data_IF_493746326812
#
_entry.id   IF_493746326812
#
_cell.length_a   1.000
_cell.length_b   1.000
_cell.length_c   1.000
_cell.angle_alpha   90.00
_cell.angle_beta   90.00
_cell.angle_gamma   90.00
#
_symmetry.space_group_name_H-M   'P 1'
#
loop_
_entity.id
_entity.type
_entity.pdbx_description
1 polymer ?
#
# COMPACT_ATOMS: atom_id res chain seq x y z
N UNK A 1 40.50 88.39 18.80
CA UNK A 1 40.78 86.67 18.86
C UNK A 1 39.80 86.53 19.68
N UNK A 2 39.73 84.50 19.71
CA UNK A 2 39.44 83.54 20.69
C UNK A 2 37.75 83.47 20.88
N UNK A 3 37.12 82.67 19.68
CA UNK A 3 35.92 81.72 20.46
C UNK A 3 36.23 80.61 19.95
N UNK A 4 36.04 79.89 20.97
CA UNK A 4 35.90 77.85 21.10
C UNK A 4 36.14 77.54 22.58
N UNK A 5 35.46 76.52 22.63
CA UNK A 5 34.21 76.01 22.21
C UNK A 5 33.12 75.81 23.46
N UNK A 6 31.92 75.09 22.38
CA UNK A 6 30.55 74.29 23.41
C UNK A 6 31.02 72.40 22.71
N UNK A 7 30.03 71.79 24.16
CA UNK A 7 30.84 70.57 24.25
C UNK A 7 29.61 70.12 23.29
N UNK A 8 29.52 68.53 22.90
CA UNK A 8 29.18 67.73 22.44
C UNK A 8 28.59 66.88 23.02
N UNK A 9 26.82 66.74 22.48
CA UNK A 9 25.89 65.94 23.16
C UNK A 9 25.73 64.52 21.99
N UNK A 10 25.18 63.90 23.33
CA UNK A 10 25.38 62.19 22.63
C UNK A 10 23.90 62.33 22.36
N UNK A 11 23.34 60.92 21.22
CA UNK A 11 21.97 60.51 21.58
C UNK A 11 21.90 59.53 22.12
N UNK A 12 20.46 59.85 22.90
CA UNK A 12 19.74 58.48 23.59
C UNK A 12 19.17 57.14 22.65
N UNK A 13 19.14 56.40 23.66
CA UNK A 13 18.73 54.39 22.60
C UNK A 13 16.98 54.99 22.42
N UNK A 14 16.27 54.62 21.01
CA UNK A 14 15.47 54.20 21.06
C UNK A 14 14.85 52.90 21.55
N UNK A 15 13.59 53.25 21.56
CA UNK A 15 12.82 52.08 22.56
C UNK A 15 12.57 51.06 21.11
N UNK A 16 12.26 50.19 21.01
CA UNK A 16 11.52 48.87 19.92
C UNK A 16 10.04 49.21 20.25
N UNK A 17 9.62 49.86 19.14
CA UNK A 17 8.39 49.81 18.56
C UNK A 17 7.91 48.29 18.33
N UNK A 18 7.00 47.62 19.34
CA UNK A 18 6.38 46.28 19.12
C UNK A 18 4.90 46.58 18.10
N UNK A 19 5.37 46.11 16.83
CA UNK A 19 4.34 45.44 15.64
C UNK A 19 3.93 44.18 15.71
N UNK A 20 2.42 44.44 16.40
CA UNK A 20 1.76 43.69 16.83
C UNK A 20 1.15 42.11 15.66
N UNK A 21 2.45 41.38 15.46
CA UNK A 21 2.20 40.82 14.01
C UNK A 21 0.85 39.65 14.34
N UNK A 22 -0.47 40.08 13.97
CA UNK A 22 -1.13 39.06 14.24
C UNK A 22 -1.13 37.65 13.54
N UNK A 23 -0.82 37.24 14.04
CA UNK A 23 -0.68 35.27 13.49
C UNK A 23 -2.38 34.69 13.26
N UNK A 24 -2.30 35.07 11.89
CA UNK A 24 -3.42 34.26 11.02
C UNK A 24 -2.94 33.21 11.00
N UNK A 25 -3.72 32.51 11.87
CA UNK A 25 -3.55 30.96 12.10
C UNK A 25 -3.71 30.73 10.44
N UNK A 26 -2.69 29.38 9.92
CA UNK A 26 -3.04 28.85 8.44
C UNK A 26 -4.68 28.03 8.10
N UNK A 27 -5.34 29.28 7.43
CA UNK A 27 -6.73 28.40 7.17
C UNK A 27 -6.54 27.07 6.31
N UNK A 28 -7.05 26.33 7.19
CA UNK A 28 -6.89 24.71 7.16
C UNK A 28 -7.78 24.55 5.84
N UNK A 29 -7.03 24.64 4.47
CA UNK A 29 -7.46 24.11 3.23
C UNK A 29 -9.04 23.25 2.62
N UNK A 30 -9.91 23.32 2.17
CA UNK A 30 -11.09 22.62 2.01
C UNK A 30 -10.97 21.13 1.73
N UNK A 31 -9.77 21.04 0.95
CA UNK A 31 -9.35 19.63 0.26
C UNK A 31 -9.13 18.80 1.09
N UNK A 32 -7.91 18.96 2.30
CA UNK A 32 -7.83 18.51 3.74
C UNK A 32 -8.62 17.71 4.29
N UNK A 33 -10.07 18.51 4.35
CA UNK A 33 -11.11 17.57 4.69
C UNK A 33 -11.62 16.09 4.16
N UNK A 34 -11.66 16.01 2.86
CA UNK A 34 -11.67 15.11 1.65
C UNK A 34 -10.56 13.54 2.40
N UNK A 35 -9.60 14.50 2.24
CA UNK A 35 -8.39 13.31 2.41
C UNK A 35 -8.92 12.93 3.83
N UNK A 36 -8.94 13.53 4.88
CA UNK A 36 -9.44 13.21 6.11
C UNK A 36 -10.26 12.38 6.20
N UNK A 37 -11.56 12.63 5.96
CA UNK A 37 -12.90 11.98 6.24
C UNK A 37 -12.98 10.76 5.48
N UNK A 38 -12.07 10.55 4.22
CA UNK A 38 -12.05 9.34 3.46
C UNK A 38 -10.81 8.07 4.35
N UNK A 39 -9.96 8.82 4.94
CA UNK A 39 -9.18 8.11 5.82
C UNK A 39 -9.56 7.97 6.93
N UNK A 40 -10.86 7.97 7.61
CA UNK A 40 -11.61 7.94 8.51
C UNK A 40 -12.21 6.45 8.01
N UNK A 41 -12.97 6.52 7.24
CA UNK A 41 -13.63 5.45 6.46
C UNK A 41 -12.57 4.15 6.26
N UNK A 42 -11.28 4.45 5.58
CA UNK A 42 -10.27 3.57 4.92
C UNK A 42 -9.80 2.95 6.38
N UNK A 43 -9.99 3.77 7.67
CA UNK A 43 -9.11 3.04 8.52
C UNK A 43 -9.94 1.72 9.39
N UNK A 44 -11.44 2.00 8.96
CA UNK A 44 -12.49 0.79 9.78
C UNK A 44 -12.45 0.01 8.72
N UNK A 45 -12.57 0.08 7.52
CA UNK A 45 -12.27 -1.03 6.48
C UNK A 45 -10.74 -1.56 6.61
N UNK A 46 -9.76 -1.57 6.27
CA UNK A 46 -8.88 -1.60 6.95
C UNK A 46 -8.82 -2.99 7.96
N UNK A 47 -9.70 -2.33 9.54
CA UNK A 47 -9.94 -3.19 10.12
C UNK A 47 -10.93 -4.40 10.24
N UNK A 48 -11.92 -4.08 9.18
CA UNK A 48 -12.41 -5.40 8.26
C UNK A 48 -11.32 -6.05 7.88
N UNK A 49 -10.72 -6.01 7.15
CA UNK A 49 -9.82 -6.65 6.23
C UNK A 49 -10.28 -6.91 4.48
N UNK A 50 -11.17 -5.74 4.28
CA UNK A 50 -11.87 -5.59 3.09
C UNK A 50 -10.66 -5.18 1.70
N UNK A 51 -9.77 -5.23 1.49
CA UNK A 51 -8.39 -4.42 0.99
C UNK A 51 -9.38 -3.88 -0.65
N UNK A 52 -10.10 -4.74 -1.29
CA UNK A 52 -11.00 -4.31 -2.09
C UNK A 52 -11.31 -3.21 -1.87
N UNK A 53 -12.40 -2.80 -1.11
CA UNK A 53 -13.50 -1.82 -0.87
C UNK A 53 -12.25 -0.66 0.12
N UNK A 54 -11.08 -0.85 0.58
CA UNK A 54 -10.10 0.46 1.04
C UNK A 54 -9.56 0.61 -0.73
N UNK A 55 -9.33 -0.07 -1.87
CA UNK A 55 -9.10 0.35 -3.03
C UNK A 55 -9.74 1.24 -3.21
N UNK A 56 -11.30 1.33 -3.68
CA UNK A 56 -12.50 1.63 -4.20
C UNK A 56 -12.66 3.26 -3.33
N UNK A 57 -12.43 3.16 -1.59
CA UNK A 57 -12.87 4.45 -0.98
C UNK A 57 -11.93 5.22 -1.60
N UNK A 58 -10.20 4.72 -1.64
CA UNK A 58 -9.03 5.32 -1.72
C UNK A 58 -8.62 6.05 -3.45
N UNK A 59 -9.57 5.27 -4.01
CA UNK A 59 -9.89 5.86 -5.48
C UNK A 59 -10.71 7.29 -5.84
N UNK A 60 -11.84 6.44 -5.14
CA UNK A 60 -12.98 8.33 -4.79
C UNK A 60 -12.39 9.31 -4.48
N UNK A 61 -11.83 9.19 -3.14
CA UNK A 61 -10.95 10.45 -2.41
C UNK A 61 -10.11 10.50 -3.20
N UNK A 62 -9.38 10.14 -4.30
CA UNK A 62 -8.29 11.01 -5.08
C UNK A 62 -8.92 11.33 -6.07
N UNK A 63 -9.95 10.69 -6.59
CA UNK A 63 -10.90 11.76 -7.53
C UNK A 63 -11.18 12.89 -7.33
N UNK A 64 -12.02 12.86 -6.33
CA UNK A 64 -13.12 14.54 -5.39
C UNK A 64 -11.84 14.97 -4.99
N UNK A 65 -10.69 15.00 -4.53
CA UNK A 65 -9.84 15.69 -3.42
C UNK A 65 -8.91 16.60 -4.32
N UNK A 66 -8.30 17.80 -3.96
CA UNK A 66 -7.00 18.16 -4.96
C UNK A 66 -6.04 17.71 -4.94
N UNK A 67 -5.23 17.65 -6.56
CA UNK A 67 -4.18 16.59 -7.05
C UNK A 67 -3.17 17.14 -6.88
N UNK A 68 -2.91 18.71 -5.82
CA UNK A 68 -1.28 18.98 -5.44
C UNK A 68 -1.28 19.25 -3.88
N UNK A 69 -2.92 18.61 -3.44
CA UNK A 69 -2.84 18.49 -1.53
C UNK A 69 -1.70 17.70 -1.05
N UNK A 70 -1.14 18.27 0.12
CA UNK A 70 -0.39 17.00 0.62
C UNK A 70 -0.77 15.89 1.31
N UNK A 71 -1.98 16.30 1.55
CA UNK A 71 -2.77 15.44 2.22
C UNK A 71 -3.90 14.50 1.16
N UNK A 72 -3.69 14.36 0.28
CA UNK A 72 -3.49 13.20 -0.81
C UNK A 72 -2.95 11.59 -0.39
N UNK A 73 -1.48 11.87 0.19
CA UNK A 73 -0.86 11.01 0.88
C UNK A 73 -1.91 10.00 1.93
N UNK A 74 -2.38 10.81 2.30
CA UNK A 74 -3.28 9.84 3.20
C UNK A 74 -4.63 8.99 2.81
N UNK A 75 -4.79 9.00 1.13
CA UNK A 75 -5.41 8.17 0.27
C UNK A 75 -4.59 7.23 -0.37
N UNK A 76 -3.42 7.93 -1.26
CA UNK A 76 -2.60 6.83 -2.21
C UNK A 76 -1.94 6.44 -1.67
N UNK A 77 -1.51 6.32 -0.07
CA UNK A 77 -0.72 5.08 0.27
C UNK A 77 -1.35 4.32 1.05
N UNK A 78 -2.30 4.32 1.35
CA UNK A 78 -3.12 2.67 2.18
C UNK A 78 -3.71 2.32 0.28
N UNK A 79 -4.20 3.16 -0.24
CA UNK A 79 -4.78 2.90 -1.90
C UNK A 79 -3.36 2.01 -2.23
N UNK A 80 -2.50 2.19 -2.89
CA UNK A 80 -0.64 1.59 -3.54
C UNK A 80 -0.68 -0.02 -2.26
N UNK A 81 -0.96 0.11 -1.40
CA UNK A 81 -0.30 -0.79 -0.24
C UNK A 81 -1.41 -1.70 -0.69
N UNK A 82 -2.93 -1.55 -0.79
CA UNK A 82 -4.13 -2.26 -0.69
C UNK A 82 -4.42 -3.39 -2.23
N UNK A 83 -3.55 -2.16 -3.46
CA UNK A 83 -3.41 -3.11 -4.37
C UNK A 83 -2.45 -4.03 -4.37
N UNK A 84 -1.36 -3.95 -3.42
CA UNK A 84 -0.39 -5.01 -3.24
C UNK A 84 -0.81 -6.26 -2.59
N UNK A 85 -1.63 -5.78 -2.04
CA UNK A 85 -2.17 -7.18 -1.23
C UNK A 85 -3.29 -7.83 -1.73
N UNK A 86 -3.86 -7.14 -3.17
CA UNK A 86 -4.99 -7.40 -3.91
C UNK A 86 -3.73 -8.17 -4.80
N UNK A 87 -2.68 -7.85 -5.33
CA UNK A 87 -1.59 -8.37 -6.26
C UNK A 87 -2.08 -8.06 -7.70
N UNK A 88 -2.50 -6.47 -7.50
CA UNK A 88 -3.27 -5.84 -8.43
C UNK A 88 -1.94 -4.50 -9.21
N UNK A 89 -0.46 -5.44 -9.73
CA UNK A 89 0.91 -4.35 -9.70
C UNK A 89 0.59 -3.20 -10.87
N UNK A 90 -0.52 -3.08 -11.90
CA UNK A 90 -0.24 -1.70 -12.92
C UNK A 90 -0.85 -0.77 -12.30
N UNK A 91 -1.79 -0.76 -11.85
CA UNK A 91 -2.56 0.35 -10.70
C UNK A 91 -1.94 0.94 -9.78
N UNK A 92 -1.26 -0.08 -9.28
CA UNK A 92 -0.38 0.61 -7.61
C UNK A 92 0.69 1.13 -8.61
N UNK A 93 1.09 1.05 -9.67
CA UNK A 93 2.49 2.11 -10.29
C UNK A 93 1.62 3.03 -10.96
N UNK A 94 0.42 3.33 -11.37
CA UNK A 94 0.26 4.31 -11.80
C UNK A 94 -0.46 5.04 -10.83
N UNK A 95 -0.83 4.81 -9.67
CA UNK A 95 -1.29 6.07 -8.81
C UNK A 95 0.20 6.35 -7.81
N UNK A 96 1.67 5.49 -7.84
CA UNK A 96 2.71 6.72 -7.46
C UNK A 96 3.20 7.07 -8.87
N UNK A 97 2.78 6.78 -9.61
CA UNK A 97 3.42 8.23 -10.99
C UNK A 97 2.31 9.33 -11.01
N UNK A 98 1.11 9.08 -10.79
CA UNK A 98 0.26 10.55 -10.57
C UNK A 98 0.48 11.47 -9.25
N UNK A 99 1.63 11.55 -8.67
CA UNK A 99 1.91 11.95 -7.85
C UNK A 99 2.29 13.15 -8.07
N UNK A 100 2.27 14.43 -7.03
CA UNK A 100 3.58 15.55 -7.39
C UNK A 100 4.51 15.62 -7.03
N UNK A 101 5.05 15.73 -7.81
CA UNK A 101 6.78 16.01 -7.51
C UNK A 101 7.43 16.18 -6.44
N UNK A 102 6.66 17.39 -5.81
CA UNK A 102 6.53 17.81 -4.17
C UNK A 102 6.64 16.98 -3.40
N UNK A 103 5.97 15.66 -3.75
CA UNK A 103 5.62 14.42 -2.42
C UNK A 103 6.76 13.40 -3.28
N UNK A 104 7.46 13.33 -4.11
CA UNK A 104 8.34 12.39 -4.42
C UNK A 104 9.23 12.25 -3.54
N UNK A 105 10.11 13.51 -3.11
CA UNK A 105 11.24 13.22 -2.28
C UNK A 105 11.01 12.59 -0.60
N UNK A 106 9.35 12.09 -0.41
CA UNK A 106 9.24 11.69 1.15
C UNK A 106 9.72 10.36 1.01
N UNK A 107 10.13 10.35 2.04
CA UNK A 107 10.80 8.70 2.69
C UNK A 107 9.67 7.55 1.92
N UNK A 108 7.82 7.92 2.67
CA UNK A 108 7.45 7.12 2.66
C UNK A 108 6.69 6.49 1.20
N UNK A 109 7.21 7.74 0.55
CA UNK A 109 6.53 7.49 -0.98
C UNK A 109 7.68 7.05 -1.72
N UNK A 110 9.12 7.29 -1.30
CA UNK A 110 10.37 6.36 -2.01
C UNK A 110 10.31 4.69 -1.44
N UNK A 111 9.68 5.20 -0.55
CA UNK A 111 9.65 3.49 0.28
C UNK A 111 8.53 2.41 -0.95
N UNK A 112 7.14 2.97 -0.81
CA UNK A 112 6.05 2.88 -1.39
C UNK A 112 6.36 2.17 -3.41
N UNK A 113 7.17 3.40 -3.43
CA UNK A 113 7.48 3.38 -5.08
C UNK A 113 8.83 2.06 -4.91
N UNK A 114 10.10 1.82 -3.96
CA UNK A 114 10.61 0.85 -4.09
C UNK A 114 9.93 -0.59 -4.01
N UNK A 115 8.81 -0.52 -2.99
CA UNK A 115 7.93 -1.82 -2.60
C UNK A 115 7.09 -2.37 -4.28
N UNK A 116 6.45 -1.56 -4.50
CA UNK A 116 5.80 -1.61 -5.87
C UNK A 116 7.11 -2.63 -6.95
N UNK A 117 7.88 -1.38 -6.99
CA UNK A 117 8.92 -1.76 -8.19
C UNK A 117 9.74 -2.93 -7.87
N UNK A 118 10.20 -3.45 -6.64
CA UNK A 118 10.72 -4.81 -6.16
C UNK A 118 9.99 -5.67 -6.02
N UNK A 119 8.40 -5.67 -6.29
CA UNK A 119 7.49 -6.68 -6.18
C UNK A 119 7.40 -6.72 -7.56
N UNK A 120 7.34 -5.92 -8.73
CA UNK A 120 6.89 -5.90 -9.73
C UNK A 120 8.22 -6.63 -10.35
N UNK A 121 9.73 -6.75 -10.05
CA UNK A 121 10.71 -7.18 -10.54
C UNK A 121 10.82 -8.66 -9.96
N UNK A 122 9.75 -9.06 -9.27
CA UNK A 122 10.32 -10.03 -8.06
C UNK A 122 11.41 -10.66 -7.36
N UNK A 123 11.93 -9.16 -6.79
CA UNK A 123 12.93 -9.68 -6.19
C UNK A 123 12.76 -9.52 -4.15
N UNK A 124 12.21 -10.69 -4.38
CA UNK A 124 11.96 -11.33 -2.93
C UNK A 124 12.34 -11.73 -1.87
N UNK A 125 13.74 -11.59 -1.62
CA UNK A 125 14.31 -11.27 -0.43
C UNK A 125 14.39 -9.50 -0.15
N UNK A 126 14.54 -8.18 -1.24
CA UNK A 126 14.33 -7.42 -1.29
C UNK A 126 13.12 -6.75 -0.57
N UNK A 127 11.84 -7.46 -1.07
CA UNK A 127 10.60 -7.10 -0.70
C UNK A 127 10.39 -7.08 0.81
N UNK A 128 11.11 -7.92 1.67
CA UNK A 128 10.70 -8.25 3.08
C UNK A 128 11.73 -7.17 3.61
N UNK A 129 12.83 -6.36 3.06
CA UNK A 129 13.78 -5.80 3.80
C UNK A 129 13.29 -4.64 3.34
N UNK A 130 12.33 -4.24 2.55
CA UNK A 130 12.07 -2.67 2.09
C UNK A 130 10.29 -2.77 2.97
N UNK A 131 9.73 -3.61 3.37
CA UNK A 131 8.93 -3.67 4.17
C UNK A 131 8.83 -3.16 5.12
N UNK A 132 9.97 -3.73 6.13
CA UNK A 132 10.71 -3.53 7.09
C UNK A 132 10.91 -1.79 7.40
N UNK A 133 11.77 -1.93 6.41
CA UNK A 133 12.43 -0.01 6.21
C UNK A 133 11.04 0.80 6.38
N UNK A 134 9.98 0.39 5.20
CA UNK A 134 8.28 1.52 5.40
C UNK A 134 7.84 1.18 6.80
N UNK A 135 8.06 -0.09 7.15
CA UNK A 135 7.38 0.00 8.85
C UNK A 135 8.28 0.44 10.02
N UNK A 136 9.08 1.15 9.60
CA UNK A 136 10.04 2.00 10.51
C UNK A 136 10.20 3.50 9.64
N UNK A 137 10.05 3.85 8.55
CA UNK A 137 9.50 4.99 8.36
C UNK A 137 7.99 5.61 8.79
N UNK A 138 6.82 4.37 8.87
CA UNK A 138 5.11 4.28 9.31
C UNK A 138 5.46 4.99 11.03
N UNK A 139 6.14 4.76 11.55
CA UNK A 139 6.40 5.21 13.03
C UNK A 139 6.99 6.94 13.61
N UNK A 140 7.45 7.49 12.19
CA UNK A 140 7.47 8.76 12.24
C UNK A 140 5.78 9.23 11.74
N UNK A 141 5.18 8.81 11.79
CA UNK A 141 3.46 9.06 11.50
C UNK A 141 2.78 9.36 13.05
N UNK A 142 1.93 10.07 13.21
CA UNK A 142 0.69 10.18 14.11
C UNK A 142 -0.39 9.30 14.34
N UNK A 143 -0.51 8.62 15.29
CA UNK A 143 -1.96 8.12 15.50
C UNK A 143 -3.21 8.43 14.85
N UNK A 144 -3.83 8.42 14.42
CA UNK A 144 -4.10 6.73 13.72
C UNK A 144 -3.48 6.01 12.63
N UNK A 145 -2.77 6.69 11.91
CA UNK A 145 -2.17 7.35 10.10
C UNK A 145 -1.21 5.89 10.23
N UNK A 146 -0.26 5.59 11.54
CA UNK A 146 1.08 4.47 11.58
C UNK A 146 -0.05 3.35 11.77
N UNK A 147 -0.79 3.10 12.74
CA UNK A 147 -1.46 2.09 13.04
C UNK A 147 -2.20 1.46 11.18
N UNK A 148 -2.63 2.23 10.85
CA UNK A 148 -2.82 2.07 9.14
C UNK A 148 -2.51 1.50 8.81
N UNK A 149 -0.65 2.13 8.51
CA UNK A 149 0.08 1.61 7.70
C UNK A 149 0.64 0.72 8.02
N UNK A 150 0.87 0.18 9.36
CA UNK A 150 1.23 -0.93 9.89
C UNK A 150 0.63 -2.15 9.66
N UNK A 151 -0.67 -2.40 9.79
CA UNK A 151 -1.66 -3.11 9.29
C UNK A 151 -1.47 -3.64 7.51
N UNK A 152 -1.62 -2.62 6.58
CA UNK A 152 -1.65 -3.21 5.65
C UNK A 152 -0.03 -3.00 5.09
N UNK A 153 1.13 -2.90 5.47
CA UNK A 153 2.67 -3.11 5.45
C UNK A 153 2.75 -5.21 5.88
N UNK A 154 1.83 -5.24 7.30
CA UNK A 154 2.25 -6.47 7.71
C UNK A 154 0.85 -7.36 6.59
N UNK A 155 -0.04 -7.48 6.60
CA UNK A 155 -0.52 -8.02 5.54
C UNK A 155 -0.39 -8.18 4.21
N UNK A 156 0.23 -7.12 3.18
CA UNK A 156 0.90 -7.32 2.39
C UNK A 156 2.11 -8.18 2.57
N UNK A 157 2.77 -8.21 3.24
CA UNK A 157 4.07 -9.09 3.50
C UNK A 157 3.30 -11.03 3.70
N UNK A 158 2.45 -11.02 4.71
CA UNK A 158 1.44 -11.85 4.76
C UNK A 158 1.24 -12.98 3.34
N UNK A 159 -0.25 -11.55 2.31
CA UNK A 159 -0.30 -11.96 1.39
C UNK A 159 0.93 -12.42 0.08
N UNK A 160 1.70 -11.51 0.33
CA UNK A 160 3.20 -12.05 -0.60
C UNK A 160 3.81 -13.53 -0.40
N UNK A 161 3.89 -13.62 0.92
CA UNK A 161 4.12 -14.66 1.52
C UNK A 161 3.58 -16.23 0.47
N UNK A 162 2.21 -15.81 1.19
CA UNK A 162 1.13 -17.18 1.10
C UNK A 162 0.99 -17.05 -0.91
N UNK A 163 0.78 -16.06 -1.75
CA UNK A 163 0.95 -16.34 -2.75
C UNK A 163 2.38 -16.74 -3.40
N UNK A 164 3.78 -16.47 -2.87
CA UNK A 164 5.29 -17.53 -3.22
C UNK A 164 4.57 -18.78 -2.38
N UNK A 165 4.32 -19.08 -1.18
CA UNK A 165 4.11 -20.50 -0.81
C UNK A 165 3.25 -21.34 -1.76
N UNK A 166 2.36 -20.61 -2.42
CA UNK A 166 1.40 -21.57 -3.59
C UNK A 166 1.93 -21.24 -5.13
N UNK A 167 3.28 -20.47 -5.29
CA UNK A 167 4.28 -20.44 -6.53
C UNK A 167 4.93 -21.43 -6.44
N UNK A 168 5.60 -21.39 -5.26
CA UNK A 168 7.06 -22.66 -4.83
C UNK A 168 5.97 -24.26 -5.02
N UNK A 169 4.83 -24.40 -4.28
CA UNK A 169 4.00 -25.33 -4.52
C UNK A 169 3.59 -25.87 -6.28
N UNK A 170 3.56 -24.94 -6.69
CA UNK A 170 3.50 -24.92 -8.23
C UNK A 170 4.73 -25.46 -9.08
N UNK A 171 5.79 -24.98 -8.40
CA UNK A 171 6.50 -24.83 -9.69
C UNK A 171 8.03 -25.81 -9.30
N UNK A 172 7.67 -26.75 -7.90
CA UNK A 172 8.65 -27.47 -7.65
C UNK A 172 7.72 -29.07 -7.12
N UNK A 173 8.46 -29.84 -7.42
CA UNK A 173 8.22 -31.25 -6.80
C UNK A 173 9.13 -31.22 -5.64
N UNK A 174 10.68 -30.68 -5.85
CA UNK A 174 10.90 -30.84 -4.38
C UNK A 174 11.88 -29.21 -4.21
N UNK A 175 12.47 -28.81 -3.06
CA UNK A 175 13.09 -27.32 -3.38
C UNK A 175 14.32 -27.26 -1.63
N UNK A 176 14.94 -27.45 -2.08
CA UNK A 176 15.89 -27.11 -0.97
C UNK A 176 15.47 -26.13 0.01
N UNK A 177 15.74 -26.28 1.66
CA UNK A 177 15.40 -25.39 2.41
C UNK A 177 15.86 -23.77 2.07
N UNK A 178 17.21 -23.66 1.42
CA UNK A 178 17.74 -22.32 1.36
C UNK A 178 17.09 -21.38 0.28
N UNK A 179 16.65 -22.33 -0.13
CA UNK A 179 15.63 -21.43 -1.38
C UNK A 179 14.47 -21.07 -0.52
N UNK A 180 13.72 -21.92 -0.15
CA UNK A 180 12.48 -21.43 0.27
C UNK A 180 13.13 -20.34 1.39
N UNK A 181 13.91 -20.65 2.18
CA UNK A 181 14.48 -19.19 2.91
C UNK A 181 14.46 -18.14 2.33
N UNK A 182 15.17 -18.08 0.66
CA UNK A 182 15.37 -16.62 0.03
C UNK A 182 14.19 -16.30 -1.04
N UNK A 183 12.95 -17.55 -0.99
CA UNK A 183 11.87 -16.49 -1.52
C UNK A 183 10.78 -16.05 -0.21
N UNK A 184 11.13 -17.02 1.00
CA UNK A 184 9.74 -16.44 1.69
C UNK A 184 10.27 -15.25 2.84
N UNK A 185 11.48 -15.49 2.86
CA UNK A 185 12.40 -14.27 3.63
C UNK A 185 12.34 -14.62 5.32
N UNK A 186 12.14 -16.10 5.84
CA UNK A 186 12.08 -16.41 6.98
C UNK A 186 13.32 -17.84 7.16
N UNK A 187 13.58 -17.58 8.60
CA UNK A 187 14.41 -18.98 8.56
C UNK A 187 14.02 -20.47 9.15
N UNK A 188 14.58 -21.05 8.46
CA UNK A 188 14.08 -22.53 8.22
C UNK A 188 13.49 -22.94 9.81
N UNK A 189 13.46 -22.43 10.83
CA UNK A 189 13.22 -22.98 11.91
C UNK A 189 11.48 -22.48 12.22
N UNK A 190 11.34 -21.55 11.01
CA UNK A 190 9.46 -20.92 11.09
C UNK A 190 9.02 -21.54 9.90
N UNK A 191 9.72 -21.87 8.97
CA UNK A 191 9.34 -22.21 7.46
C UNK A 191 8.66 -23.91 8.08
N UNK A 192 9.48 -24.93 8.30
CA UNK A 192 9.39 -26.23 8.40
C UNK A 192 8.32 -26.12 8.93
N UNK A 193 7.66 -25.51 10.50
CA UNK A 193 6.23 -25.75 11.01
C UNK A 193 5.47 -25.51 9.69
N UNK A 194 5.51 -24.43 8.81
CA UNK A 194 4.53 -23.93 8.46
C UNK A 194 4.72 -24.27 7.18
N UNK A 195 4.98 -24.77 6.55
CA UNK A 195 5.22 -25.96 5.61
C UNK A 195 3.90 -27.00 5.81
N UNK A 196 4.77 -27.70 6.44
CA UNK A 196 3.94 -28.87 7.25
C UNK A 196 2.51 -28.78 7.41
N UNK A 197 1.83 -27.60 8.23
CA UNK A 197 0.94 -27.21 7.92
C UNK A 197 -0.51 -26.84 7.33
N UNK A 198 0.68 -26.75 5.91
CA UNK A 198 0.28 -26.98 4.21
C UNK A 198 0.54 -28.40 3.51
N UNK A 199 0.97 -29.56 4.46
CA UNK A 199 0.91 -30.48 3.98
C UNK A 199 2.59 -30.72 2.99
N UNK A 200 2.96 -29.76 3.38
CA UNK A 200 4.25 -30.09 2.18
C UNK A 200 5.30 -31.22 3.39
N UNK A 201 5.80 -32.29 3.02
CA UNK A 201 7.02 -33.02 3.06
C UNK A 201 8.03 -32.42 3.69
N UNK A 202 9.03 -32.63 4.50
CA UNK A 202 10.43 -32.31 5.04
C UNK A 202 11.24 -33.31 5.66
N UNK A 203 12.33 -33.51 4.30
CA UNK A 203 13.40 -34.09 4.81
C UNK A 203 14.49 -33.38 5.61
N UNK A 204 14.89 -33.81 7.04
CA UNK A 204 16.11 -33.45 7.62
C UNK A 204 16.93 -33.77 7.08
N UNK A 205 17.11 -34.83 6.64
CA UNK A 205 18.30 -35.53 6.25
C UNK A 205 19.39 -34.71 4.98
N UNK A 206 18.40 -33.94 4.29
CA UNK A 206 18.97 -33.93 3.14
C UNK A 206 18.94 -32.08 2.97
N UNK A 207 17.32 -31.62 4.11
CA UNK A 207 17.14 -30.50 4.08
C UNK A 207 16.29 -30.16 2.66
N UNK A 208 15.50 -31.11 2.65
CA UNK A 208 14.69 -30.57 1.35
C UNK A 208 13.25 -30.65 1.80
N UNK A 209 12.12 -29.72 1.30
CA UNK A 209 10.83 -29.68 1.33
C UNK A 209 10.41 -30.58 -0.07
N UNK A 210 9.41 -31.33 -0.01
CA UNK A 210 8.59 -32.02 -0.88
C UNK A 210 7.13 -31.15 -1.18
N UNK A 211 6.88 -30.39 -1.76
CA UNK A 211 5.88 -29.26 -1.86
C UNK A 211 4.46 -30.09 -2.26
N UNK A 212 3.10 -30.22 -1.45
CA UNK A 212 2.27 -30.69 -2.20
C UNK A 212 1.92 -29.70 -3.72
N UNK A 213 1.13 -30.12 -4.57
CA UNK A 213 0.91 -29.27 -5.71
C UNK A 213 -0.93 -28.86 -5.15
N UNK A 214 -1.18 -27.65 -5.12
CA UNK A 214 -2.63 -27.17 -4.58
C UNK A 214 -3.39 -27.70 -5.92
N UNK A 215 -4.19 -28.93 -5.13
CA UNK A 215 -5.01 -29.19 -5.98
C UNK A 215 -6.17 -28.86 -6.38
N UNK A 216 -6.34 -28.34 -7.33
CA UNK A 216 -7.45 -27.24 -8.26
C UNK A 216 -8.53 -28.06 -7.67
N UNK A 217 -9.14 -27.36 -6.61
CA UNK A 217 -10.40 -27.83 -6.73
C UNK A 217 -11.27 -27.42 -7.92
N UNK A 218 -11.07 -28.23 -9.24
CA UNK A 218 -12.36 -28.09 -9.86
C UNK A 218 -13.33 -28.20 -9.16
N UNK A 219 -14.04 -27.26 -9.05
CA UNK A 219 -15.62 -27.08 -8.87
C UNK A 219 -16.07 -28.11 -9.30
N UNK A 220 -16.74 -29.05 -8.76
CA UNK A 220 -17.83 -30.08 -9.29
C UNK A 220 -18.66 -29.36 -9.49
N UNK A 221 -18.91 -28.59 -10.93
CA UNK A 221 -20.16 -27.92 -11.33
C UNK A 221 -19.36 -26.35 -11.44
N UNK A 222 -18.95 -26.18 -12.55
CA UNK A 222 -18.90 -25.62 -13.59
C UNK A 222 -17.91 -25.47 -14.73
N UNK A 223 -17.94 -26.26 -15.79
CA UNK A 223 -17.01 -25.30 -17.04
C UNK A 223 -18.55 -24.40 -17.59
N UNK A 224 -18.06 -23.55 -17.39
CA UNK A 224 -18.66 -22.45 -18.01
C UNK A 224 -17.79 -22.03 -19.06
N UNK A 225 -17.69 -23.79 -20.35
CA UNK A 225 -17.56 -23.13 -21.31
C UNK A 225 -18.73 -21.75 -21.53
N UNK A 226 -18.68 -20.92 -21.92
CA UNK A 226 -19.66 -19.63 -22.70
C UNK A 226 -19.94 -20.33 -23.67
N UNK A 227 -20.80 -21.28 -23.46
CA UNK A 227 -21.47 -22.15 -24.94
C UNK A 227 -22.37 -21.09 -25.59
N UNK A 228 -22.17 -20.92 -26.75
CA UNK A 228 -23.04 -20.66 -27.73
C UNK A 228 -24.27 -20.69 -27.75
N UNK A 229 -24.63 -22.25 -27.59
CA UNK A 229 -25.74 -22.93 -27.03
C UNK A 229 -26.54 -21.87 -25.62
N UNK A 230 -25.70 -21.83 -24.77
CA UNK A 230 -26.33 -20.82 -23.57
C UNK A 230 -27.03 -19.24 -23.86
N UNK A 231 -25.98 -18.61 -24.51
CA UNK A 231 -26.47 -17.48 -25.02
C UNK A 231 -27.32 -17.55 -26.60
N UNK A 232 -27.32 -18.35 -26.91
CA UNK A 232 -28.55 -18.61 -28.24
C UNK A 232 -30.07 -18.84 -27.60
N UNK A 233 -29.99 -19.82 -26.08
CA UNK A 233 -31.21 -20.04 -25.87
C UNK A 233 -32.01 -18.53 -25.09
N UNK A 234 -30.91 -17.54 -24.22
CA UNK A 234 -30.94 -16.83 -23.67
C UNK A 234 -31.63 -15.57 -24.92
N UNK A 235 -31.01 -15.32 -26.15
CA UNK A 235 -31.72 -14.83 -27.04
C UNK A 235 -33.00 -15.35 -27.73
N UNK A 236 -33.09 -16.87 -27.80
CA UNK A 236 -33.89 -16.97 -28.53
C UNK A 236 -35.41 -17.01 -27.21
N UNK A 237 -35.36 -16.99 -26.05
CA UNK A 237 -36.43 -16.79 -25.17
C UNK A 237 -36.63 -15.46 -24.98
N UNK A 238 -35.89 -14.82 -25.27
CA UNK A 238 -35.41 -13.09 -24.96
C UNK A 238 -36.87 -12.76 -26.18
N UNK A 239 -36.54 -13.39 -27.31
CA UNK A 239 -37.18 -12.74 -28.34
C UNK A 239 -38.38 -13.27 -28.26
N UNK A 240 -38.46 -14.54 -27.94
CA UNK A 240 -40.12 -15.10 -27.89
C UNK A 240 -41.08 -14.34 -26.91
N UNK A 241 -40.67 -14.15 -25.78
CA UNK A 241 -41.25 -13.05 -25.24
C UNK A 241 -41.47 -11.43 -25.23
N UNK A 242 -40.76 -11.38 -26.60
CA UNK A 242 -41.64 -9.61 -26.91
C UNK A 242 -42.15 -10.09 -27.98
N UNK A 243 -42.82 -10.81 -28.87
CA UNK A 243 -43.62 -11.47 -29.56
C UNK A 243 -44.92 -11.95 -29.36
N UNK A 244 -44.91 -11.86 -27.98
CA UNK A 244 -46.42 -12.00 -27.33
C UNK A 244 -47.12 -10.51 -26.47
N UNK A 245 -46.74 -9.92 -26.33
CA UNK A 245 -47.24 -8.48 -26.35
C UNK A 245 -47.41 -8.05 -27.30
#
# INVERSE_FOLDING_TARGET
MSTDPAPVQAPTPSAPSSSSSSSKAPQRAPDDTVFRAAFGEISATVAQGQYSDVVSLAERADLMGDAHSPARLLAVAPMVLAYLIVDDLPPARFAMFRLPDSLHNLPLVQGLNSLVALTWQRRYEHVYKCAESLLAVANDFEEPIAQVLHALVRQFVDSFRERTFRLLSRAYTEVPLGLVEMYLGMPGAQIVPAAQSRGWAYDEANKIFKPVKPTTAVAAGHKSDISSLNTFHFVASSVGKLELD
#
